data_IF_610948882158
#
_entry.id   IF_610948882158
#
_cell.length_a   1.000
_cell.length_b   1.000
_cell.length_c   1.000
_cell.angle_alpha   90.00
_cell.angle_beta   90.00
_cell.angle_gamma   90.00
#
_symmetry.space_group_name_H-M   'P 1'
#
loop_
_entity.id
_entity.type
_entity.pdbx_description
1 polymer ?
#
# COMPACT_ATOMS: atom_id res chain seq x y z
N UNK A 1 -11.15 20.77 -18.97
CA UNK A 1 -10.49 19.68 -19.05
C UNK A 1 -9.58 19.78 -18.03
N UNK A 2 -9.26 18.67 -17.34
CA UNK A 2 -8.82 18.38 -15.87
C UNK A 2 -7.52 17.14 -16.33
N UNK A 3 -6.71 17.61 -16.55
CA UNK A 3 -5.37 17.09 -16.70
C UNK A 3 -5.09 16.69 -15.61
N UNK A 4 -5.63 15.17 -14.98
CA UNK A 4 -4.51 15.00 -13.52
C UNK A 4 -3.56 14.15 -13.84
N UNK A 5 -2.64 15.52 -13.32
CA UNK A 5 -0.92 15.24 -13.71
C UNK A 5 -1.02 14.44 -12.46
N UNK A 6 -0.62 12.84 -13.07
CA UNK A 6 0.37 11.94 -12.18
C UNK A 6 1.70 12.51 -12.04
N UNK A 7 2.10 12.97 -10.92
CA UNK A 7 3.45 13.66 -10.99
C UNK A 7 3.92 11.98 -10.10
N UNK A 8 4.42 11.01 -11.02
CA UNK A 8 5.20 9.84 -11.03
C UNK A 8 6.30 10.13 -10.53
N UNK A 9 6.94 9.80 -9.13
CA UNK A 9 7.79 9.48 -8.51
C UNK A 9 8.54 8.39 -8.87
N UNK A 10 9.70 7.76 -9.57
CA UNK A 10 9.79 6.48 -9.64
C UNK A 10 11.43 6.28 -9.00
N UNK A 11 11.41 5.80 -7.99
CA UNK A 11 12.31 5.13 -7.48
C UNK A 11 13.40 4.03 -8.24
N UNK A 12 14.55 3.76 -8.00
CA UNK A 12 15.55 2.25 -8.41
C UNK A 12 14.89 1.24 -7.70
N UNK A 13 15.88 0.03 -7.89
CA UNK A 13 16.18 -1.14 -6.91
C UNK A 13 17.01 -0.67 -5.79
N UNK A 14 17.84 0.32 -5.70
CA UNK A 14 18.46 0.82 -4.93
C UNK A 14 17.49 1.07 -3.46
N UNK A 15 18.55 1.52 -2.48
CA UNK A 15 17.42 2.79 -1.48
C UNK A 15 17.16 4.46 -2.10
N UNK A 16 16.34 4.53 -1.85
CA UNK A 16 15.51 5.83 -2.67
C UNK A 16 15.40 6.83 -1.51
N UNK A 17 14.51 7.75 -1.26
CA UNK A 17 14.12 8.74 -0.25
C UNK A 17 12.79 9.47 -1.68
N UNK A 18 11.98 8.91 -1.37
CA UNK A 18 10.18 9.37 -2.54
C UNK A 18 10.24 10.72 -1.60
N UNK A 19 9.73 11.53 -1.98
CA UNK A 19 9.09 12.88 -1.08
C UNK A 19 8.22 12.93 -2.26
N UNK A 20 6.69 13.63 -2.06
CA UNK A 20 5.38 14.04 -2.28
C UNK A 20 5.50 15.43 -2.38
N UNK A 21 4.35 15.83 -2.68
CA UNK A 21 4.34 17.48 -2.38
C UNK A 21 2.88 17.67 -2.21
N UNK A 22 1.82 18.79 -2.42
CA UNK A 22 0.66 18.59 -1.84
C UNK A 22 -0.96 18.16 -2.78
N UNK A 23 -0.31 18.17 -3.85
CA UNK A 23 -1.05 17.39 -4.68
C UNK A 23 -1.37 15.70 -4.73
N UNK A 24 -2.07 14.97 -5.85
CA UNK A 24 -2.11 13.47 -5.60
C UNK A 24 -0.78 12.75 -6.37
N UNK A 25 -0.30 12.35 -5.91
CA UNK A 25 1.13 11.68 -6.46
C UNK A 25 0.95 10.02 -6.31
N UNK A 26 1.83 9.79 -7.43
CA UNK A 26 2.38 8.14 -7.86
C UNK A 26 3.65 8.25 -7.44
N UNK A 27 3.94 7.01 -6.19
CA UNK A 27 5.16 7.12 -5.15
C UNK A 27 5.48 5.48 -5.50
N UNK A 28 6.49 5.26 -6.27
CA UNK A 28 6.98 4.13 -6.96
C UNK A 28 8.32 4.08 -6.22
N UNK A 29 7.89 2.78 -5.47
CA UNK A 29 9.91 2.39 -4.79
C UNK A 29 9.70 0.80 -5.43
N UNK A 30 10.87 0.91 -6.10
CA UNK A 30 11.12 -0.19 -7.01
C UNK A 30 12.30 -1.37 -6.47
N UNK A 31 12.13 -1.86 -4.71
CA UNK A 31 13.13 -2.50 -3.80
C UNK A 31 13.60 -1.67 -3.38
N UNK A 32 14.89 -2.31 -2.49
CA UNK A 32 15.89 -1.49 -1.79
C UNK A 32 15.03 -1.20 -0.36
N UNK A 33 16.03 -0.48 0.33
CA UNK A 33 15.42 0.28 1.60
C UNK A 33 15.48 1.01 1.45
N UNK A 34 13.89 2.00 1.54
CA UNK A 34 13.31 3.19 1.38
C UNK A 34 12.78 4.14 1.82
N UNK A 35 12.78 5.36 1.85
CA UNK A 35 12.14 6.66 2.83
C UNK A 35 10.78 7.28 1.52
N UNK A 36 9.97 7.22 2.19
CA UNK A 36 8.93 7.18 1.82
C UNK A 36 8.26 8.38 2.20
N UNK A 37 7.57 9.21 1.37
CA UNK A 37 6.55 10.43 2.12
C UNK A 37 5.65 10.75 1.11
N UNK A 38 4.52 10.83 1.75
CA UNK A 38 3.33 11.00 0.23
C UNK A 38 3.29 12.78 0.49
N UNK A 39 3.60 13.40 1.48
CA UNK A 39 3.05 14.50 1.77
C UNK A 39 1.33 14.75 1.84
N UNK A 40 1.04 15.89 1.04
CA UNK A 40 -0.28 16.72 0.92
C UNK A 40 -1.15 15.66 -0.16
N UNK A 41 -1.90 15.09 0.07
CA UNK A 41 -2.96 14.84 -1.16
C UNK A 41 -3.33 13.41 -1.12
N UNK A 42 -4.36 12.74 -1.98
CA UNK A 42 -4.70 11.37 -1.85
C UNK A 42 -3.46 10.58 -2.70
N UNK A 43 -2.84 10.28 -2.16
CA UNK A 43 -1.06 9.38 -2.66
C UNK A 43 -1.30 7.94 -2.86
N UNK A 44 -0.84 7.25 -3.75
CA UNK A 44 -0.61 5.91 -4.16
C UNK A 44 0.81 5.37 -3.63
N UNK A 45 1.16 4.92 -3.31
CA UNK A 45 2.69 4.47 -2.26
C UNK A 45 2.78 2.69 -3.15
N UNK A 46 3.36 2.53 -4.19
CA UNK A 46 3.52 1.01 -4.90
C UNK A 46 4.80 0.76 -4.59
N UNK A 47 4.81 -0.34 -3.92
CA UNK A 47 5.78 -1.70 -3.86
C UNK A 47 5.72 -2.64 -4.83
N UNK A 48 6.47 -3.41 -4.96
CA UNK A 48 6.30 -4.92 -5.64
C UNK A 48 6.36 -6.14 -4.87
N UNK A 49 7.41 -5.87 -3.61
CA UNK A 49 6.93 -6.63 -2.27
C UNK A 49 6.63 -6.08 -1.69
N UNK A 50 5.70 -7.19 -0.19
CA UNK A 50 5.90 -6.95 1.40
C UNK A 50 6.97 -6.87 2.22
N UNK A 51 7.92 -7.55 1.51
CA UNK A 51 9.63 -7.19 2.08
C UNK A 51 10.21 -5.99 1.96
N UNK A 52 9.76 -5.45 0.54
CA UNK A 52 10.15 -4.40 0.64
C UNK A 52 9.40 -3.31 1.67
N UNK A 53 8.31 -3.43 1.57
CA UNK A 53 7.33 -2.60 2.68
C UNK A 53 8.12 -2.81 4.04
N UNK A 54 8.15 -4.04 4.21
CA UNK A 54 8.79 -4.31 5.56
C UNK A 54 10.01 -3.63 5.75
N UNK A 55 10.90 -3.52 5.22
CA UNK A 55 12.42 -2.93 5.46
C UNK A 55 11.90 -1.04 5.66
N UNK A 56 11.09 -0.73 4.58
CA UNK A 56 10.91 0.85 4.37
C UNK A 56 10.55 1.19 5.17
N UNK A 57 10.74 3.19 5.27
CA UNK A 57 9.98 3.38 6.28
C UNK A 57 8.82 4.23 4.98
N UNK A 58 7.55 4.25 5.68
CA UNK A 58 6.74 4.75 4.56
C UNK A 58 5.47 5.68 5.65
N UNK A 59 5.64 7.38 5.12
CA UNK A 59 4.22 7.71 5.63
C UNK A 59 3.68 8.32 4.17
N UNK A 60 2.21 7.94 4.29
CA UNK A 60 1.37 8.93 3.48
C UNK A 60 1.28 10.31 3.22
N UNK A 61 1.32 10.63 4.75
CA UNK A 61 1.02 12.20 5.26
C UNK A 61 -0.55 12.42 5.26
N UNK A 62 -0.76 13.41 4.52
CA UNK A 62 -2.33 13.56 5.12
C UNK A 62 -3.51 13.74 3.60
N UNK A 63 -4.58 13.49 4.44
CA UNK A 63 -5.59 12.58 3.20
C UNK A 63 -5.37 11.05 3.69
N UNK A 64 -6.19 10.73 2.24
CA UNK A 64 -6.67 9.32 1.96
C UNK A 64 -5.38 8.82 1.03
N UNK A 65 -4.39 7.78 2.31
CA UNK A 65 -3.73 7.54 0.86
C UNK A 65 -3.60 5.85 0.73
N UNK A 66 -2.75 5.45 -0.18
CA UNK A 66 -2.87 3.74 -0.65
C UNK A 66 -1.68 3.52 -0.51
N UNK A 67 -1.39 2.66 0.03
CA UNK A 67 -0.50 1.54 -0.08
C UNK A 67 -0.54 0.41 -1.35
N UNK A 68 0.47 0.57 -2.54
CA UNK A 68 -0.34 -0.95 -2.99
C UNK A 68 1.30 -1.45 -3.23
N UNK A 69 0.45 -2.92 -3.24
CA UNK A 69 1.96 -3.97 -3.73
C UNK A 69 0.94 -4.58 -4.96
N UNK A 70 2.19 -4.90 -6.17
CA UNK A 70 1.62 -5.34 -7.33
C UNK A 70 1.92 -6.60 -7.53
N UNK A 71 3.09 -7.29 -7.29
CA UNK A 71 3.91 -8.44 -7.49
C UNK A 71 3.79 -9.76 -6.99
N UNK A 72 2.35 -9.29 -6.13
CA UNK A 72 2.01 -10.62 -4.89
C UNK A 72 0.95 -11.12 -5.39
N UNK A 73 1.08 -12.30 -5.52
CA UNK A 73 -0.51 -13.41 -6.00
C UNK A 73 -0.76 -13.73 -4.44
N UNK A 74 0.11 -13.78 -3.97
CA UNK A 74 -0.53 -13.70 -1.97
C UNK A 74 0.36 -13.30 -0.97
N UNK A 75 -0.20 -12.55 -0.06
CA UNK A 75 0.45 -11.80 1.24
C UNK A 75 0.34 -12.57 2.38
N UNK A 76 1.16 -13.30 3.04
CA UNK A 76 1.38 -13.47 4.35
C UNK A 76 1.47 -11.82 5.54
N UNK A 77 0.57 -11.98 5.97
CA UNK A 77 0.71 -10.79 6.85
C UNK A 77 1.48 -11.23 8.26
N UNK A 78 2.51 -10.93 8.66
CA UNK A 78 2.79 -11.47 10.05
C UNK A 78 2.73 -10.19 10.90
N UNK A 79 3.11 -10.70 12.28
CA UNK A 79 3.31 -9.55 13.10
C UNK A 79 4.25 -8.51 12.74
N UNK A 80 3.95 -7.45 12.40
CA UNK A 80 5.21 -6.82 12.53
C UNK A 80 5.06 -5.70 11.21
N UNK A 81 4.60 -6.33 10.23
CA UNK A 81 4.59 -6.16 9.10
C UNK A 81 4.39 -4.41 8.31
N UNK A 82 3.91 -4.21 9.36
CA UNK A 82 3.33 -2.38 8.68
C UNK A 82 3.72 -1.32 10.00
N UNK A 83 4.33 -2.42 10.79
CA UNK A 83 5.21 -1.14 11.75
C UNK A 83 5.48 0.13 11.63
N UNK A 84 6.69 0.19 10.17
CA UNK A 84 6.71 1.19 9.28
C UNK A 84 6.21 1.75 8.12
N UNK A 85 4.69 1.78 8.81
CA UNK A 85 3.83 2.73 7.62
C UNK A 85 3.39 3.06 8.43
N UNK A 86 2.81 4.54 8.58
CA UNK A 86 2.23 5.69 9.31
C UNK A 86 1.38 6.52 8.40
N UNK A 87 0.26 6.94 8.39
CA UNK A 87 -0.57 7.55 7.93
C UNK A 87 -1.28 7.39 6.61
N UNK A 88 -1.46 5.28 6.36
CA UNK A 88 -1.88 4.98 5.25
C UNK A 88 -2.59 4.39 5.50
N UNK A 89 -4.26 5.07 4.92
CA UNK A 89 -5.67 4.45 5.03
C UNK A 89 -6.15 3.05 4.46
N UNK A 90 -5.40 2.81 3.12
CA UNK A 90 -5.47 2.06 2.60
C UNK A 90 -4.44 1.06 1.98
N UNK A 91 -4.59 -0.28 2.17
CA UNK A 91 -3.63 -1.70 2.04
C UNK A 91 -4.28 -1.96 0.56
N UNK A 92 -3.88 -1.96 -0.45
CA UNK A 92 -4.55 -2.33 -1.69
C UNK A 92 -2.95 -3.61 -2.50
N UNK A 93 -3.79 -4.81 -2.19
CA UNK A 93 -3.22 -6.11 -3.31
C UNK A 93 -3.49 -6.75 -4.57
N UNK A 94 -2.81 -7.35 -4.76
CA UNK A 94 -2.78 -8.40 -6.24
C UNK A 94 -3.54 -7.33 -7.16
N UNK A 95 -2.84 -6.35 -8.17
CA UNK A 95 -2.95 -5.44 -8.93
C UNK A 95 -1.72 -5.54 -9.77
N UNK A 96 -1.31 -5.59 -11.43
CA UNK A 96 0.18 -5.64 -11.53
C UNK A 96 0.39 -4.36 -11.99
N UNK A 97 1.08 -4.14 -12.28
CA UNK A 97 1.74 -2.60 -12.39
C UNK A 97 0.98 -1.69 -13.19
N UNK A 98 0.57 -2.14 -14.11
CA UNK A 98 -1.02 -1.43 -14.63
C UNK A 98 -2.41 -1.09 -14.11
N UNK A 99 -1.80 -1.81 -12.42
CA UNK A 99 -3.46 -1.50 -11.81
C UNK A 99 -4.07 -2.11 -12.48
N UNK A 100 -4.69 -3.28 -13.21
CA UNK A 100 -5.28 -4.61 -13.63
C UNK A 100 -5.79 -6.00 -12.10
N UNK A 101 -6.32 -6.28 -11.70
CA UNK A 101 -6.98 -7.29 -10.67
C UNK A 101 -6.19 -8.54 -10.83
N UNK A 102 -4.96 -8.76 -10.31
CA UNK A 102 -4.33 -10.08 -10.21
C UNK A 102 -5.13 -11.19 -9.21
N UNK A 103 -5.20 -12.08 -9.00
CA UNK A 103 -6.13 -13.24 -8.16
C UNK A 103 -5.29 -13.04 -6.83
N UNK A 104 -5.30 -12.30 -5.86
CA UNK A 104 -4.42 -12.18 -4.61
C UNK A 104 -5.00 -13.17 -3.53
N UNK A 105 -4.30 -13.79 -2.75
CA UNK A 105 -4.88 -14.53 -1.65
C UNK A 105 -3.88 -13.46 -0.27
N UNK A 106 -4.82 -12.83 0.67
CA UNK A 106 -4.46 -12.59 1.53
C UNK A 106 -4.54 -13.52 2.83
N UNK A 107 -2.97 -14.09 3.15
CA UNK A 107 -2.99 -15.14 4.17
C UNK A 107 -2.63 -14.00 5.69
N UNK A 108 -3.50 -14.17 6.69
CA UNK A 108 -3.20 -13.47 8.19
C UNK A 108 -2.77 -14.34 9.01
N UNK A 109 -1.06 -13.91 9.18
CA UNK A 109 -0.86 -14.77 10.65
C UNK A 109 -1.27 -14.62 12.05
N UNK A 110 -1.65 -15.63 13.17
CA UNK A 110 -2.34 -15.61 14.08
C UNK A 110 -2.24 -14.81 14.39
N UNK A 111 -2.96 -13.77 15.00
CA UNK A 111 -3.23 -12.14 15.36
C UNK A 111 -3.48 -11.22 14.31
N UNK A 112 -4.35 -11.55 13.37
CA UNK A 112 -4.71 -10.56 12.31
C UNK A 112 -5.63 -9.28 13.50
N UNK A 113 -5.07 -8.30 13.21
CA UNK A 113 -5.68 -6.89 12.99
C UNK A 113 -4.92 -6.47 11.99
N UNK A 114 -5.58 -6.49 10.72
CA UNK A 114 -4.81 -5.26 9.42
C UNK A 114 -5.80 -4.17 10.27
N UNK A 115 -6.79 -3.98 10.25
CA UNK A 115 -8.03 -3.16 11.04
C UNK A 115 -6.90 -1.77 12.12
N UNK A 116 -6.18 -2.36 12.52
CA UNK A 116 -5.08 -1.15 13.41
C UNK A 116 -4.55 -0.66 12.51
N UNK A 117 -3.68 -1.29 11.15
CA UNK A 117 -3.09 -0.36 10.74
C UNK A 117 -3.72 0.70 9.47
N UNK A 118 -4.29 0.30 8.97
CA UNK A 118 -5.42 0.36 7.87
C UNK A 118 -7.22 0.39 8.26
N UNK A 119 -7.57 1.84 7.41
CA UNK A 119 -9.09 1.84 7.60
C UNK A 119 -9.55 0.75 6.66
N UNK A 120 -9.19 0.61 5.77
CA UNK A 120 -9.67 -0.74 4.53
C UNK A 120 -8.13 -1.34 3.75
N UNK A 121 -8.72 -2.18 3.52
CA UNK A 121 -8.14 -3.35 2.88
C UNK A 121 -8.92 -4.09 1.36
N UNK A 122 -7.96 -3.67 0.42
CA UNK A 122 -8.36 -4.16 -0.74
C UNK A 122 -7.67 -5.34 -1.54
N UNK A 123 -8.22 -6.63 -2.13
CA UNK A 123 -7.59 -7.25 -2.56
C UNK A 123 -8.64 -8.23 -3.69
N UNK A 124 -8.09 -8.81 -4.48
CA UNK A 124 -9.04 -9.78 -5.21
C UNK A 124 -9.58 -10.75 -5.27
N UNK A 125 -9.18 -11.17 -4.27
CA UNK A 125 -10.13 -12.79 -3.44
C UNK A 125 -9.87 -12.72 -2.11
N UNK A 126 -11.01 -13.27 -1.62
CA UNK A 126 -11.64 -13.15 -0.34
C UNK A 126 -11.03 -12.25 1.24
N UNK A 127 -11.28 -10.79 0.57
CA UNK A 127 -11.08 -9.89 1.72
C UNK A 127 -12.52 -9.57 1.89
N UNK A 128 -13.84 -10.12 2.17
CA UNK A 128 -15.00 -9.06 2.18
C UNK A 128 -15.42 -8.88 3.66
N UNK A 129 -14.54 -7.59 4.09
CA UNK A 129 -15.85 -6.92 5.46
C UNK A 129 -17.31 -7.08 5.96
N UNK A 130 -17.86 -7.80 4.91
CA UNK A 130 -19.49 -7.70 5.59
C UNK A 130 -19.12 -9.23 5.89
N UNK A 131 -18.28 -9.89 6.35
CA UNK A 131 -18.28 -11.85 6.72
C UNK A 131 -18.73 -11.53 7.84
N UNK A 132 -18.18 -10.16 8.90
CA UNK A 132 -18.31 -10.24 10.27
C UNK A 132 -18.63 -9.83 11.10
N UNK A 133 -19.67 -9.39 10.67
CA UNK A 133 -21.22 -8.87 11.35
C UNK A 133 -22.37 -9.95 11.70
N UNK A 134 -21.82 -10.37 12.26
CA UNK A 134 -23.34 -11.84 13.02
C UNK A 134 -24.69 -11.04 12.15
N UNK A 135 -25.42 -11.72 11.60
CA UNK A 135 -26.57 -11.17 11.15
C UNK A 135 -27.52 -11.72 12.45
N UNK A 136 -28.36 -10.59 13.15
CA UNK A 136 -28.97 -10.65 13.83
C UNK A 136 -30.12 -11.58 13.07
#
# INVERSE_FOLDING_TARGET
MKFDWIENIRGTTGNDTLTGNSDKNILVAMGGTDIVDGGVGDDRILFQSVEDVAKSTINGGQNEDTLEITDQTSINVLANTFNNVSDVEILQVGYDEEGSPSAATITMGAAGNLLGAFKEVRGTTSYDKRATQPMM
#
